data_IF_194526008036
#
_entry.id   IF_194526008036
#
_cell.length_a   1.000
_cell.length_b   1.000
_cell.length_c   1.000
_cell.angle_alpha   90.00
_cell.angle_beta   90.00
_cell.angle_gamma   90.00
#
_symmetry.space_group_name_H-M   'P 1'
#
loop_
_entity.id
_entity.type
_entity.pdbx_description
1 polymer ?
#
# COMPACT_ATOMS: atom_id res chain seq x y z
N UNK A 1 -30.36 2.96 -3.34
CA UNK A 1 -29.04 2.10 -3.70
C UNK A 1 -28.82 1.91 -2.30
N UNK A 2 -28.53 0.29 -1.58
CA UNK A 2 -28.20 0.20 -0.39
C UNK A 2 -26.80 0.13 -0.15
N UNK A 3 -26.49 0.98 1.23
CA UNK A 3 -24.94 1.09 1.00
C UNK A 3 -24.34 -0.13 2.01
N UNK A 4 -24.01 -0.93 1.09
CA UNK A 4 -23.42 -2.62 1.80
C UNK A 4 -22.02 -2.01 2.69
N UNK A 5 -21.50 -1.09 2.38
CA UNK A 5 -20.26 -0.71 2.94
C UNK A 5 -20.72 -0.51 4.16
N UNK A 6 -21.55 -0.04 4.39
CA UNK A 6 -22.10 1.47 5.49
C UNK A 6 -22.66 0.02 6.37
N UNK A 7 -23.25 -0.94 6.05
CA UNK A 7 -24.46 -2.06 6.12
C UNK A 7 -23.18 -3.08 7.08
N UNK A 8 -21.94 -3.56 6.52
CA UNK A 8 -20.89 -4.15 6.86
C UNK A 8 -20.11 -3.34 8.35
N UNK A 9 -19.95 -2.11 7.87
CA UNK A 9 -18.88 -1.43 9.27
C UNK A 9 -19.53 -1.05 10.11
N UNK A 10 -21.10 -0.94 10.43
CA UNK A 10 -22.00 -1.05 11.24
C UNK A 10 -22.18 -2.44 11.75
N UNK A 11 -22.08 -3.29 11.47
CA UNK A 11 -21.77 -5.16 11.65
C UNK A 11 -20.79 -5.07 12.59
N UNK A 12 -19.91 -4.29 12.23
CA UNK A 12 -18.60 -4.62 12.93
C UNK A 12 -18.25 -3.74 14.22
N UNK A 13 -18.89 -3.06 14.19
CA UNK A 13 -18.82 -1.82 15.17
C UNK A 13 -18.47 -0.71 14.80
N UNK A 14 -18.55 0.01 13.75
CA UNK A 14 -18.09 1.23 13.49
C UNK A 14 -19.07 2.06 12.67
N UNK A 15 -19.66 2.84 13.71
CA UNK A 15 -20.72 4.05 13.61
C UNK A 15 -20.73 4.92 11.95
N UNK A 16 -21.83 5.18 11.40
CA UNK A 16 -21.64 5.93 10.31
C UNK A 16 -20.74 7.27 10.45
N UNK A 17 -21.13 7.87 11.78
CA UNK A 17 -20.20 9.15 12.27
C UNK A 17 -18.82 8.81 12.04
N UNK A 18 -18.16 7.38 12.53
CA UNK A 18 -17.09 7.04 12.34
C UNK A 18 -16.37 6.77 11.04
N UNK A 19 -17.08 6.20 10.67
CA UNK A 19 -16.81 5.84 9.01
C UNK A 19 -16.56 7.37 8.14
N UNK A 20 -17.74 8.30 8.40
CA UNK A 20 -17.32 9.81 7.98
C UNK A 20 -16.60 10.57 8.43
N UNK A 21 -16.23 10.39 9.72
CA UNK A 21 -14.73 10.86 10.13
C UNK A 21 -13.56 10.42 10.08
N UNK A 22 -13.27 9.05 9.51
CA UNK A 22 -12.48 8.35 8.86
C UNK A 22 -12.41 8.64 7.73
N UNK A 23 -12.85 9.06 7.03
CA UNK A 23 -13.33 8.94 5.30
C UNK A 23 -13.27 7.47 4.73
N UNK A 24 -14.00 6.15 5.30
CA UNK A 24 -13.86 5.12 4.85
C UNK A 24 -14.65 5.02 3.80
N UNK A 25 -14.51 4.90 2.64
CA UNK A 25 -15.30 4.67 1.04
C UNK A 25 -14.60 3.34 0.48
N UNK A 26 -15.43 3.39 -0.64
CA UNK A 26 -14.89 1.83 -0.95
C UNK A 26 -13.56 1.74 -1.84
N UNK A 27 -13.25 3.20 -2.45
CA UNK A 27 -12.01 3.47 -2.89
C UNK A 27 -10.81 3.38 -1.83
N UNK A 28 -10.87 3.84 -0.34
CA UNK A 28 -10.17 2.89 0.59
C UNK A 28 -9.74 2.24 0.78
N UNK A 29 -9.75 0.87 0.12
CA UNK A 29 -9.67 -0.70 0.22
C UNK A 29 -8.94 -0.63 -1.20
N UNK A 30 -8.84 -0.19 -1.92
CA UNK A 30 -7.52 0.15 -3.17
C UNK A 30 -6.72 0.97 -2.59
N UNK A 31 -6.85 1.52 -2.22
CA UNK A 31 -5.68 2.29 -0.97
C UNK A 31 -4.66 1.46 -0.23
N UNK A 32 -5.54 0.87 0.71
CA UNK A 32 -5.22 -0.26 1.45
C UNK A 32 -4.02 -1.44 0.70
N UNK A 33 -5.09 -2.17 -0.11
CA UNK A 33 -4.42 -3.09 -0.79
C UNK A 33 -3.06 -2.41 -1.86
N UNK A 34 -2.95 -1.53 -2.34
CA UNK A 34 -2.13 -0.69 -3.09
C UNK A 34 -0.97 -0.60 -1.84
N UNK A 35 -1.21 0.03 -1.11
CA UNK A 35 -0.23 0.29 0.01
C UNK A 35 0.21 -1.41 0.82
N UNK A 36 -0.18 -2.56 0.86
CA UNK A 36 0.17 -3.88 1.59
C UNK A 36 1.59 -4.44 -0.07
N UNK A 37 0.68 -4.15 -1.09
CA UNK A 37 1.94 -4.93 -1.70
C UNK A 37 2.75 -4.24 -2.81
N UNK A 38 2.82 -2.84 -2.41
CA UNK A 38 4.19 -2.13 -2.56
C UNK A 38 5.53 -2.32 -2.46
N UNK A 39 5.47 -3.13 -0.88
CA UNK A 39 6.68 -4.01 -0.92
C UNK A 39 6.98 -5.43 -1.46
N UNK A 40 5.74 -5.97 -1.79
CA UNK A 40 5.56 -7.36 -2.54
C UNK A 40 5.78 -7.54 -3.84
N UNK A 41 5.86 -6.62 -4.68
CA UNK A 41 5.55 -6.64 -6.23
C UNK A 41 5.96 -5.24 -6.55
N UNK A 42 6.75 -4.87 -7.57
CA UNK A 42 6.97 -3.93 -8.34
C UNK A 42 6.23 -3.08 -8.95
N UNK A 43 6.73 -1.71 -8.77
CA UNK A 43 5.79 -0.63 -9.03
C UNK A 43 5.02 -0.67 -10.30
N UNK A 44 5.49 -0.88 -11.53
CA UNK A 44 4.98 -1.32 -12.58
C UNK A 44 3.63 -2.56 -12.54
N UNK A 45 4.41 -3.67 -12.03
CA UNK A 45 3.05 -4.40 -12.28
C UNK A 45 2.04 -3.97 -10.87
N UNK A 46 1.98 -3.76 -9.90
CA UNK A 46 1.04 -2.83 -8.56
C UNK A 46 0.56 -2.00 -9.91
N UNK A 47 0.49 -1.20 -10.66
CA UNK A 47 0.19 -0.09 -11.39
C UNK A 47 -0.60 -0.79 -12.19
N UNK A 48 -0.49 -1.46 -12.48
CA UNK A 48 -1.04 -2.10 -13.79
C UNK A 48 -2.48 -2.41 -13.23
N UNK A 49 -2.14 -3.84 -11.86
CA UNK A 49 -3.26 -4.58 -11.06
C UNK A 49 -4.15 -3.27 -10.42
N UNK A 50 -3.84 -2.04 -9.94
CA UNK A 50 -4.14 -0.98 -9.65
C UNK A 50 -5.15 0.05 -10.05
N UNK A 51 -4.77 0.16 -11.68
CA UNK A 51 -5.14 0.71 -12.71
C UNK A 51 -4.65 2.48 -12.39
N UNK A 52 -3.21 2.31 -11.85
CA UNK A 52 -2.89 3.96 -11.87
C UNK A 52 -2.50 4.16 -13.07
N UNK A 53 -2.46 5.23 -13.82
CA UNK A 53 -2.44 5.74 -14.73
C UNK A 53 -0.64 6.38 -14.64
N UNK A 54 -0.31 6.81 -13.53
CA UNK A 54 1.39 7.33 -12.90
C UNK A 54 1.62 6.61 -12.27
N UNK A 55 3.58 6.67 -12.03
CA UNK A 55 4.19 6.09 -10.89
C UNK A 55 3.86 7.21 -9.78
N UNK A 56 3.81 8.18 -9.90
CA UNK A 56 3.61 8.98 -8.69
C UNK A 56 2.51 8.78 -7.87
N UNK A 57 1.28 8.20 -8.66
CA UNK A 57 0.22 7.92 -7.38
C UNK A 57 0.89 6.84 -6.61
N UNK A 58 1.50 5.53 -7.12
CA UNK A 58 2.33 4.59 -5.82
C UNK A 58 3.44 4.67 -5.06
N UNK A 59 3.71 6.61 -5.72
CA UNK A 59 5.52 6.74 -4.91
C UNK A 59 4.59 7.19 -3.45
N UNK A 60 3.53 7.30 -3.08
CA UNK A 60 2.60 7.39 -1.89
C UNK A 60 3.19 6.53 -0.96
N UNK A 61 2.94 5.49 -1.87
CA UNK A 61 3.24 3.71 -1.07
C UNK A 61 4.56 3.79 -0.48
N UNK A 62 5.30 4.17 -1.90
CA UNK A 62 6.72 3.68 -1.45
C UNK A 62 7.30 4.22 -0.23
N UNK A 63 6.97 5.06 0.86
CA UNK A 63 7.48 5.84 1.41
C UNK A 63 7.21 5.31 3.10
N UNK A 64 6.96 3.73 2.76
CA UNK A 64 6.86 2.40 3.70
C UNK A 64 7.93 1.49 3.76
N UNK A 65 9.00 2.09 3.03
CA UNK A 65 9.95 1.05 3.56
C UNK A 65 10.83 1.17 5.05
N UNK A 66 10.20 0.11 5.29
CA UNK A 66 10.32 -1.46 6.30
C UNK A 66 11.85 -1.28 6.40
N UNK A 67 12.18 -1.24 7.54
CA UNK A 67 13.75 -1.53 8.06
C UNK A 67 14.77 -2.53 7.61
N UNK A 68 13.53 -4.04 7.33
CA UNK A 68 14.32 -5.10 6.25
C UNK A 68 14.63 -4.58 5.00
N UNK A 69 14.20 -3.44 4.48
CA UNK A 69 14.67 -3.12 3.08
C UNK A 69 16.37 -2.27 2.83
N UNK A 70 16.32 -1.96 3.63
CA UNK A 70 17.41 -1.14 3.64
C UNK A 70 18.80 -2.39 4.34
N UNK A 71 18.20 -3.38 4.84
CA UNK A 71 18.62 -4.87 5.09
C UNK A 71 19.49 -5.59 4.13
N UNK A 72 18.12 -5.62 2.89
CA UNK A 72 19.00 -6.51 2.07
C UNK A 72 19.06 -5.82 0.76
N UNK A 73 19.11 -4.12 0.69
CA UNK A 73 19.96 -2.86 0.10
C UNK A 73 21.50 -3.42 0.23
N UNK A 74 21.71 -3.23 1.62
CA UNK A 74 23.41 -3.20 2.20
C UNK A 74 23.87 -4.77 1.79
N UNK A 75 23.04 -5.84 1.76
CA UNK A 75 23.55 -7.14 1.87
C UNK A 75 23.36 -7.11 0.61
N UNK A 76 23.06 -6.49 -1.02
CA UNK A 76 23.42 -6.74 -1.90
C UNK A 76 24.30 -6.16 -2.32
N UNK A 77 24.58 -4.83 -1.56
CA UNK A 77 25.48 -3.80 -2.28
C UNK A 77 26.77 -4.43 -1.33
N UNK A 78 26.96 -4.71 0.02
CA UNK A 78 28.39 -5.08 -0.34
C UNK A 78 28.61 -7.07 -1.17
N UNK A 79 27.91 -8.11 -1.32
CA UNK A 79 27.88 -9.07 -2.42
C UNK A 79 28.32 -8.36 -3.47
N UNK A 80 27.87 -7.21 -4.21
CA UNK A 80 28.45 -6.86 -5.72
C UNK A 80 29.94 -5.80 -5.19
N UNK A 81 29.92 -5.43 -4.23
CA UNK A 81 31.22 -3.89 -4.08
C UNK A 81 32.08 -4.76 -3.14
N UNK A 82 31.61 -5.19 -2.17
CA UNK A 82 32.49 -5.59 -0.68
C UNK A 82 33.44 -6.47 -0.96
N UNK A 83 33.99 -7.05 -2.62
CA UNK A 83 35.02 -7.73 -2.65
C UNK A 83 35.96 -6.62 -3.21
N UNK A 84 36.00 -5.25 -2.97
CA UNK A 84 37.45 -4.80 -3.46
C UNK A 84 38.63 -4.85 -2.40
N UNK A 85 39.51 -5.34 -2.92
CA UNK A 85 40.96 -5.05 -2.01
C UNK A 85 41.11 -3.58 -2.12
#
# INVERSE_FOLDING_TARGET
MNDGLLEAMIKIGISKEEKEKRNVIFHSWRHRYAAKMADLVDARSLGLATGHKTMAMLEHYANHANENHFKAVSEATEKAFGQAK
#
